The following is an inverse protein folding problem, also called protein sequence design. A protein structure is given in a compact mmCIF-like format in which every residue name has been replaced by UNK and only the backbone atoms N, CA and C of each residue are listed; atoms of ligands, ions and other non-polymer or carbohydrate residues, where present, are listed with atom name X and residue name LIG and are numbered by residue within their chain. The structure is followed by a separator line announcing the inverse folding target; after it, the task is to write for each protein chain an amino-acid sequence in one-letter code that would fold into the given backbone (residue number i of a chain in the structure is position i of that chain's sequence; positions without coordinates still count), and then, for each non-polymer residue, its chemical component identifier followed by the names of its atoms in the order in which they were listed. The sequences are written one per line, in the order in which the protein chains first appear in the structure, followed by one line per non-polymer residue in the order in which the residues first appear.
data_IF_676614899767
#
_entry.id   IF_676614899767
#
_cell.length_a   1.000
_cell.length_b   1.000
_cell.length_c   1.000
_cell.angle_alpha   90.00
_cell.angle_beta   90.00
_cell.angle_gamma   90.00
#
_symmetry.space_group_name_H-M   'P 1'
#
loop_
_entity.id
_entity.type
_entity.pdbx_description
1 polymer ?
#
# COMPACT_ATOMS: atom_id res chain seq x y z
N UNK A 1 -4.97 6.11 -9.68
CA UNK A 1 -5.26 5.05 -10.23
C UNK A 1 -6.51 4.13 -9.56
N UNK A 2 -6.40 4.05 -8.16
CA UNK A 2 -7.54 3.02 -7.77
C UNK A 2 -8.38 4.03 -7.19
N UNK A 3 -8.63 5.17 -6.81
CA UNK A 3 -9.62 5.84 -6.71
C UNK A 3 -11.19 5.66 -7.30
N UNK A 4 -11.23 5.38 -8.14
CA UNK A 4 -12.60 4.70 -9.35
C UNK A 4 -13.12 3.66 -8.95
N UNK A 5 -12.35 2.67 -8.40
CA UNK A 5 -12.77 1.18 -8.21
C UNK A 5 -13.17 1.72 -6.46
N UNK A 6 -12.65 2.24 -5.57
CA UNK A 6 -12.92 2.16 -4.22
C UNK A 6 -13.83 3.24 -3.60
N UNK A 7 -14.00 4.44 -4.75
CA UNK A 7 -15.30 5.12 -4.15
C UNK A 7 -16.70 4.97 -3.86
N UNK A 8 -16.82 3.95 -4.66
CA UNK A 8 -18.69 3.41 -4.35
C UNK A 8 -18.44 2.61 -2.92
N UNK A 9 -17.00 2.87 -2.02
CA UNK A 9 -16.86 1.76 -0.95
C UNK A 9 -17.67 2.16 -0.09
N UNK A 10 -18.17 1.85 1.70
CA UNK A 10 -18.38 2.98 2.51
C UNK A 10 -16.79 2.89 3.02
N UNK A 11 -16.72 4.04 3.28
CA UNK A 11 -15.39 4.64 3.52
C UNK A 11 -14.50 5.18 2.47
N UNK A 12 -14.92 5.28 0.71
CA UNK A 12 -14.61 5.56 0.49
C UNK A 12 -12.80 5.84 -0.37
N UNK A 13 -12.41 7.04 0.02
CA UNK A 13 -11.05 7.21 -0.19
C UNK A 13 -10.24 6.75 0.65
N UNK A 14 -10.68 6.68 1.49
CA UNK A 14 -9.72 6.52 3.20
C UNK A 14 -8.76 4.69 2.36
N UNK A 15 -9.82 3.83 1.78
CA UNK A 15 -9.53 2.38 1.19
C UNK A 15 -8.37 2.75 0.14
N UNK A 16 -8.23 4.12 -0.98
CA UNK A 16 -7.48 4.24 -1.67
C UNK A 16 -5.83 4.33 -0.60
N UNK A 17 -6.28 5.06 0.33
CA UNK A 17 -5.04 4.94 1.48
C UNK A 17 -4.21 3.85 2.03
N UNK A 18 -5.04 3.24 2.44
CA UNK A 18 -4.57 1.57 2.88
C UNK A 18 -3.89 0.91 1.52
N UNK A 19 -4.43 1.29 0.64
CA UNK A 19 -3.96 0.21 -0.86
C UNK A 19 -2.73 0.69 -1.46
N UNK A 20 -2.89 2.14 -1.09
CA UNK A 20 -1.56 3.32 -1.66
C UNK A 20 -0.46 3.06 -0.69
N UNK A 21 -1.05 2.61 0.63
CA UNK A 21 0.45 2.15 1.43
C UNK A 21 1.06 0.55 1.07
N UNK A 22 0.19 -0.26 0.98
CA UNK A 22 0.24 -2.02 0.71
C UNK A 22 1.37 -1.65 -0.52
N UNK A 23 0.88 -1.07 -1.61
CA UNK A 23 1.46 -0.56 -3.21
C UNK A 23 3.04 0.14 -2.54
N UNK A 24 2.89 0.91 -1.81
CA UNK A 24 4.17 2.08 -1.68
C UNK A 24 4.83 1.05 -0.89
N UNK A 25 4.40 0.48 0.40
CA UNK A 25 4.68 -1.30 1.22
C UNK A 25 5.60 -1.68 0.15
N UNK A 26 5.04 -2.48 -0.70
CA UNK A 26 6.66 -2.90 -1.44
C UNK A 26 7.29 -2.30 -2.11
N UNK A 27 7.82 -1.42 -2.39
CA UNK A 27 8.86 -0.46 -2.90
C UNK A 27 9.23 0.06 -2.18
N UNK A 28 9.07 0.36 -1.05
CA UNK A 28 10.14 1.15 -0.11
C UNK A 28 10.36 0.27 0.59
N UNK A 29 9.61 -0.66 1.50
CA UNK A 29 10.27 -1.57 2.28
C UNK A 29 10.17 -1.08 4.03
N UNK A 30 10.10 0.06 4.15
CA UNK A 30 9.77 1.22 5.28
C UNK A 30 8.33 1.76 5.69
N UNK A 31 8.38 1.65 6.27
CA UNK A 31 6.72 2.45 7.45
C UNK A 31 7.15 4.20 6.98
N UNK A 32 8.23 4.26 7.70
CA UNK A 32 7.67 5.61 7.74
C UNK A 32 8.17 6.47 6.18
N UNK A 33 8.72 6.48 5.57
CA UNK A 33 8.60 6.36 3.82
C UNK A 33 7.74 6.27 3.24
N UNK A 34 7.01 5.22 3.36
CA UNK A 34 5.27 4.85 2.96
C UNK A 34 4.47 6.07 3.92
N UNK A 35 4.65 6.43 4.77
CA UNK A 35 3.47 7.58 5.91
C UNK A 35 3.90 8.88 5.05
N UNK A 36 5.01 8.68 5.29
CA UNK A 36 5.88 9.85 4.70
C UNK A 36 5.31 10.55 3.00
N UNK A 37 5.74 9.41 2.54
CA UNK A 37 5.18 9.60 0.55
C UNK A 37 3.25 9.84 0.89
N UNK A 38 3.24 8.57 1.11
CA UNK A 38 1.26 8.31 0.49
C UNK A 38 0.51 9.41 1.40
N UNK A 39 1.30 10.05 2.93
CA UNK A 39 0.49 10.89 3.46
C UNK A 39 0.73 12.19 2.26
N UNK A 40 1.86 12.73 2.21
CA UNK A 40 2.21 14.03 1.91
C UNK A 40 0.91 13.68 0.42
N UNK A 41 0.69 13.47 -0.21
CA UNK A 41 -0.36 12.84 -1.32
C UNK A 41 -1.48 13.04 -0.95
N UNK A 42 -2.40 12.12 0.03
CA UNK A 42 -3.15 11.72 0.26
C UNK A 42 -4.28 12.90 1.68
N UNK A 43 -3.30 13.06 2.35
CA UNK A 43 -3.74 14.17 3.37
C UNK A 43 -4.53 15.27 2.76
N UNK A 44 -4.10 16.49 1.88
CA UNK A 44 -4.25 17.12 1.42
C UNK A 44 -5.55 17.10 0.52
N UNK A 45 -5.86 15.97 -0.21
CA UNK A 45 -6.99 15.97 -1.08
C UNK A 45 -7.84 15.20 0.03
N UNK A 46 -7.87 14.27 1.35
CA UNK A 46 -8.72 14.19 1.42
C UNK A 46 -9.03 14.95 2.64
N UNK A 47 -8.62 15.52 3.15
CA UNK A 47 -9.15 17.38 3.90
C UNK A 47 -9.69 17.95 3.08
N UNK A 48 -9.63 17.99 1.60
CA UNK A 48 -10.40 18.93 0.89
C UNK A 48 -11.67 18.41 0.53
N UNK A 49 -12.03 16.58 0.98
CA UNK A 49 -13.31 16.34 0.71
C UNK A 49 -13.92 16.07 1.66
N UNK A 50 -13.91 16.79 3.34
CA UNK A 50 -13.86 17.03 4.13
C UNK A 50 -14.08 15.57 5.14
N UNK A 51 -12.67 14.29 4.72
CA UNK A 51 -12.77 13.61 5.63
C UNK A 51 -12.19 13.84 7.14
N UNK A 52 -12.61 13.31 8.28
CA UNK A 52 -12.66 13.57 9.60
C UNK A 52 -10.99 12.51 9.60
N UNK A 53 -10.40 14.24 10.47
CA UNK A 53 -8.91 14.34 10.08
C UNK A 53 -8.39 13.05 11.02
N UNK A 54 -8.59 12.80 12.29
CA UNK A 54 -8.76 11.62 13.04
C UNK A 54 -8.52 10.37 12.45
N UNK A 55 -9.33 9.87 11.89
CA UNK A 55 -9.73 9.00 11.57
C UNK A 55 -8.64 8.29 9.98
N UNK A 56 -8.59 9.63 9.47
CA UNK A 56 -7.69 9.63 8.09
C UNK A 56 -6.35 9.65 8.41
N UNK A 57 -5.94 10.65 9.68
CA UNK A 57 -4.18 10.23 10.28
C UNK A 57 -4.27 8.78 10.62
N UNK A 58 -4.95 8.53 11.26
CA UNK A 58 -5.32 6.94 12.32
C UNK A 58 -4.98 5.87 11.38
N UNK A 59 -5.77 5.76 10.20
CA UNK A 59 -5.97 4.72 8.95
C UNK A 59 -4.65 4.95 8.33
N UNK A 60 -4.04 6.36 8.21
CA UNK A 60 -2.59 6.26 7.49
C UNK A 60 -1.55 6.23 8.21
N UNK A 61 -1.58 6.47 9.66
CA UNK A 61 -0.60 5.50 10.35
C UNK A 61 -0.59 4.14 10.38
N UNK A 62 -1.72 3.68 10.95
CA UNK A 62 -2.19 2.17 10.66
C UNK A 62 -1.69 1.24 9.41
N UNK A 63 -2.15 1.84 8.56
CA UNK A 63 -1.46 1.73 6.91
C UNK A 63 -0.25 1.36 6.63
N UNK A 64 0.02 2.52 7.14
CA UNK A 64 1.80 2.34 7.02
C UNK A 64 2.81 1.56 7.72
N UNK A 65 2.60 0.69 8.56
CA UNK A 65 3.06 -0.73 9.10
C UNK A 65 3.45 -1.54 8.44
N UNK A 66 2.16 -2.10 6.93
CA UNK A 66 2.35 -3.07 6.30
C UNK A 66 4.13 -2.81 5.17
N UNK A 67 4.61 -1.77 5.32
CA UNK A 67 5.52 -1.37 4.88
C UNK A 67 6.88 -2.50 5.79
N UNK A 68 6.55 -2.47 6.62
CA UNK A 68 7.48 -4.04 7.85
C UNK A 68 6.59 -5.41 7.30
N UNK A 69 5.20 -5.68 6.81
CA UNK A 69 5.43 -7.10 6.50
C UNK A 69 5.28 -7.47 5.03
N UNK A 70 4.63 -6.39 4.13
CA UNK A 70 4.82 -6.16 2.83
C UNK A 70 6.21 -6.76 1.54
N UNK A 71 6.48 -7.69 1.20
CA UNK A 71 7.93 -7.80 0.63
C UNK A 71 8.26 -7.16 -0.73
N UNK A 72 8.89 -6.68 -0.74
CA UNK A 72 10.62 -6.26 0.30
C UNK A 72 10.43 -5.40 1.02
N UNK A 73 10.93 -6.11 2.26
CA UNK A 73 10.68 -5.06 3.38
C UNK A 73 12.06 -5.21 4.00
N UNK A 74 12.79 -4.39 4.38
CA UNK A 74 14.06 -4.24 5.02
C UNK A 74 14.07 -4.74 6.26
N UNK A 75 13.36 -4.99 7.40
CA UNK A 75 12.93 -5.52 8.84
C UNK A 75 13.45 -7.50 8.05
N UNK A 76 12.37 -7.90 7.49
CA UNK A 76 12.54 -9.22 6.55
C UNK A 76 13.96 -9.49 6.11
N UNK A 77 14.66 -8.34 5.31
CA UNK A 77 16.03 -8.86 5.36
C UNK A 77 17.01 -8.90 6.53
N UNK A 78 16.95 -7.40 7.60
CA UNK A 78 17.73 -8.23 8.47
C UNK A 78 17.62 -9.11 9.55
N UNK A 79 16.15 -9.17 9.44
CA UNK A 79 16.13 -10.53 10.27
C UNK A 79 16.29 -11.95 9.99
N UNK A 80 16.40 -12.19 8.32
CA UNK A 80 16.63 -13.41 7.85
C UNK A 80 18.53 -13.00 7.92
N UNK A 81 18.85 -12.17 7.84
CA UNK A 81 20.55 -12.10 8.16
C UNK A 81 20.96 -12.47 9.35
N UNK A 82 20.03 -12.33 10.33
CA UNK A 82 20.40 -11.84 11.82
C UNK A 82 20.22 -13.74 12.41
N UNK A 83 19.09 -14.48 11.86
CA UNK A 83 18.83 -16.07 12.14
C UNK A 83 19.35 -17.05 11.06
N UNK A 84 20.02 -16.40 10.24
CA UNK A 84 21.07 -17.31 9.36
C UNK A 84 19.73 -17.76 7.92
N UNK A 85 18.31 -17.54 8.36
CA UNK A 85 16.92 -18.00 7.08
C UNK A 85 17.59 -17.15 5.98
N UNK A 86 16.78 -17.94 5.11
CA UNK A 86 16.56 -17.65 3.50
C UNK A 86 15.22 -16.26 3.21
N UNK A 87 15.92 -15.29 3.33
CA UNK A 87 15.28 -13.65 2.97
C UNK A 87 14.08 -14.42 2.16
N UNK A 88 14.21 -14.84 0.46
CA UNK A 88 13.34 -15.36 -0.22
C UNK A 88 12.26 -15.76 0.41
N UNK A 89 12.36 -16.69 1.33
CA UNK A 89 11.54 -17.63 2.60
C UNK A 89 10.49 -17.00 3.12
N UNK A 90 11.21 -15.89 3.67
CA UNK A 90 10.69 -14.67 4.43
C UNK A 90 9.51 -13.81 3.70
N UNK A 91 10.07 -13.54 2.58
CA UNK A 91 9.05 -12.55 1.84
C UNK A 91 8.24 -13.16 1.38
N UNK A 92 8.34 -14.61 1.01
CA UNK A 92 6.92 -15.27 0.69
C UNK A 92 6.16 -15.60 1.73
N UNK A 93 6.53 -15.58 3.13
CA UNK A 93 5.89 -16.08 4.23
C UNK A 93 5.16 -14.42 4.59
N UNK A 94 5.63 -13.72 4.24
CA UNK A 94 5.38 -12.40 4.81
C UNK A 94 4.12 -12.04 3.73
N UNK A 95 3.67 -12.28 2.56
CA UNK A 95 2.71 -12.09 2.10
C UNK A 95 1.43 -12.36 2.45
N UNK A 96 1.36 -13.43 2.69
CA UNK A 96 -0.40 -13.70 3.30
C UNK A 96 -0.57 -12.75 4.13
N UNK A 97 0.01 -12.60 5.42
CA UNK A 97 -0.28 -11.85 6.66
C UNK A 97 -0.12 -10.34 6.05
N UNK A 98 0.60 -9.89 5.28
CA UNK A 98 0.58 -8.48 4.59
C UNK A 98 -0.32 -8.27 4.36
N UNK A 99 -1.09 -9.47 3.02
CA UNK A 99 -2.29 -9.25 2.79
C UNK A 99 -3.34 -9.16 3.41
N UNK A 100 -3.50 -10.13 4.30
CA UNK A 100 -4.25 -10.29 5.57
C UNK A 100 -4.74 -9.13 6.48
N UNK A 101 -3.52 -8.37 6.61
CA UNK A 101 -3.47 -6.87 7.13
C UNK A 101 -4.21 -5.65 7.05
N UNK A 102 -3.77 -5.74 5.10
CA UNK A 102 -4.29 -5.02 4.78
C UNK A 102 -5.63 -4.97 4.30
N UNK A 103 -6.07 -6.26 4.39
CA UNK A 103 -8.11 -6.30 4.18
C UNK A 103 -8.79 -6.55 5.47
N UNK A 104 -7.75 -6.38 7.15
CA UNK A 104 -8.25 -6.11 7.99
C UNK A 104 -8.28 -4.66 8.15
N UNK A 105 -7.62 -3.85 7.89
CA UNK A 105 -7.74 -2.11 7.86
C UNK A 105 -8.75 -2.16 6.82
N UNK A 106 -9.15 -2.69 5.71
CA UNK A 106 -10.15 -1.89 4.57
C UNK A 106 -11.28 -2.65 5.28
N UNK A 107 -12.06 -3.52 6.00
CA UNK A 107 -12.50 -3.89 6.94
C UNK A 107 -12.85 -3.06 7.93
N UNK A 108 -12.26 -2.77 8.59
CA UNK A 108 -12.45 -1.71 9.67
C UNK A 108 -12.63 -0.62 9.50
N UNK A 109 -12.36 0.02 7.87
CA UNK A 109 -12.70 1.40 7.41
C UNK A 109 -14.41 0.97 7.16
N UNK A 110 -14.70 -0.40 6.43
CA UNK A 110 -16.35 -0.22 6.43
C UNK A 110 -17.21 -0.31 7.20
N UNK A 111 -16.47 -0.77 8.42
CA UNK A 111 -17.57 -0.97 10.00
C UNK A 111 -17.18 0.44 10.48
N UNK A 112 -16.56 1.62 10.19
CA UNK A 112 -16.23 2.74 11.42
C UNK A 112 -16.91 3.45 9.95
N UNK A 113 -17.11 3.12 8.62
CA UNK A 113 -17.88 4.47 8.11
C UNK A 113 -19.28 3.74 8.08
N UNK A 114 -19.50 2.76 7.97
CA UNK A 114 -21.51 2.68 8.26
C UNK A 114 -21.73 2.38 9.52
N UNK A 115 -21.04 2.77 10.74
CA UNK A 115 -21.17 3.37 11.66
C UNK A 115 -21.51 4.64 12.05
N UNK A 116 -20.37 5.58 11.32
CA UNK A 116 -19.95 7.09 11.33
C UNK A 116 -20.93 7.68 9.60
N UNK A 117 -22.04 7.11 9.19
CA UNK A 117 -22.69 7.80 7.73
C UNK A 117 -22.72 9.05 7.83
N UNK A 118 -22.83 9.90 8.89
CA UNK A 118 -23.27 11.54 8.92
C UNK A 118 -21.94 11.85 9.33
N UNK A 119 -21.18 11.47 8.92
CA UNK A 119 -19.40 12.37 9.50
C UNK A 119 -18.63 11.93 7.92
N UNK A 120 -18.93 10.69 6.99
CA UNK A 120 -18.07 10.27 6.13
C UNK A 120 -18.90 11.06 4.86
N UNK A 121 -18.01 11.91 3.61
CA UNK A 121 -18.69 12.38 2.60
C UNK A 121 -18.95 11.50 1.57
N UNK A 122 -20.16 11.72 1.44
CA UNK A 122 -20.69 11.31 0.10
C UNK A 122 -20.16 11.54 -1.56
N UNK A 123 -19.27 10.72 -1.97
CA UNK A 123 -18.53 10.73 -2.61
C UNK A 123 -19.40 9.82 -4.63
N UNK A 124 -20.09 11.43 -4.96
CA UNK A 124 -21.06 11.18 -5.95
C UNK A 124 -20.35 11.50 -7.60
N UNK A 125 -18.75 10.69 -7.43
CA UNK A 125 -18.29 10.83 -8.69
C UNK A 125 -18.86 9.34 -9.53
N UNK A 126 -19.63 9.48 -10.35
CA UNK A 126 -19.91 8.42 -11.54
C UNK A 126 -18.60 8.56 -12.35
N UNK A 127 -17.80 7.47 -12.02
CA UNK A 127 -16.77 7.05 -13.16
C UNK A 127 -17.19 6.04 -14.17
N UNK A 128 -17.17 6.74 -15.48
CA UNK A 128 -16.89 5.54 -16.26
C UNK A 128 -16.20 4.15 -16.25
N UNK A 129 -16.19 3.44 -16.93
CA UNK A 129 -15.77 2.07 -16.76
C UNK A 129 -14.26 2.66 -18.13
N UNK A 130 -14.78 3.43 -19.16
CA UNK A 130 -13.18 3.61 -19.23
C UNK A 130 -12.49 4.70 -18.64
N UNK A 131 -12.60 5.05 -17.58
CA UNK A 131 -12.21 5.98 -17.26
C UNK A 131 -11.27 5.14 -16.06
N UNK A 132 -12.20 4.50 -15.30
CA UNK A 132 -11.68 3.59 -14.31
C UNK A 132 -10.26 2.92 -15.20
N UNK A 133 -10.89 2.25 -16.29
CA UNK A 133 -9.61 1.35 -17.37
C UNK A 133 -8.34 2.17 -17.08
N UNK A 134 -8.58 3.77 -17.58
CA UNK A 134 -7.66 4.31 -18.43
C UNK A 134 -6.32 4.83 -16.89
N UNK A 135 -7.50 4.89 -15.55
CA UNK A 135 -6.41 5.26 -14.51
C UNK A 135 -5.70 4.33 -14.02
N UNK A 136 -6.64 3.11 -14.13
CA UNK A 136 -5.81 1.89 -13.67
C UNK A 136 -4.16 1.59 -14.43
N UNK A 137 -4.13 1.90 -15.37
CA UNK A 137 -2.42 2.42 -16.15
C UNK A 137 -1.67 2.88 -15.93
N UNK A 138 -2.04 3.95 -14.86
CA UNK A 138 -1.09 4.47 -13.76
C UNK A 138 -0.10 3.37 -12.99
N UNK A 139 -1.32 2.39 -12.17
CA UNK A 139 -0.69 1.41 -11.85
C UNK A 139 0.55 0.32 -12.42
N UNK A 140 0.50 0.22 -14.01
CA UNK A 140 1.04 -0.34 -14.59
C UNK A 140 2.79 -0.74 -14.03
N UNK A 141 3.36 0.84 -14.01
CA UNK A 141 4.79 0.68 -14.23
C UNK A 141 5.21 0.12 -12.28
N UNK A 142 4.21 0.59 -11.54
CA UNK A 142 4.52 -0.30 -10.51
C UNK A 142 4.04 -1.35 -10.10
N UNK A 143 3.29 -1.67 -10.61
CA UNK A 143 2.95 -3.57 -10.62
C UNK A 143 4.25 -3.80 -11.40
N UNK A 144 4.84 -3.48 -12.43
CA UNK A 144 6.25 -4.31 -12.88
C UNK A 144 7.51 -4.23 -12.76
N UNK A 145 7.46 -3.08 -11.52
CA UNK A 145 8.47 -3.04 -10.83
C UNK A 145 8.79 -3.77 -9.66
N UNK A 146 7.15 -3.76 -9.42
CA UNK A 146 7.18 -4.92 -8.14
C UNK A 146 7.72 -6.77 -8.54
N UNK A 147 6.84 -6.69 -9.79
CA UNK A 147 7.27 -8.30 -10.37
C UNK A 147 8.89 -7.71 -10.76
N UNK A 148 9.41 -7.14 -11.26
CA UNK A 148 10.65 -7.25 -11.74
C UNK A 148 11.93 -7.23 -9.98
N UNK A 149 11.47 -7.19 -9.17
CA UNK A 149 12.02 -7.02 -7.84
C UNK A 149 12.16 -8.71 -7.07
N UNK A 150 10.74 -8.66 -7.34
CA UNK A 150 10.34 -10.09 -6.48
C UNK A 150 11.05 -11.14 -7.86
N UNK A 151 10.54 -11.00 -8.70
CA UNK A 151 11.24 -11.74 -9.98
C UNK A 151 12.48 -12.67 -10.01
N UNK A 152 13.19 -11.12 -9.77
CA UNK A 152 14.63 -11.17 -10.15
C UNK A 152 15.16 -11.93 -8.89
N UNK A 153 14.44 -12.05 -7.54
CA UNK A 153 15.42 -12.44 -6.24
C UNK A 153 14.77 -14.11 -6.32
N UNK A 154 14.08 -14.17 -7.08
CA UNK A 154 13.07 -15.92 -6.84
C UNK A 154 13.82 -16.50 -7.61
N UNK A 155 14.38 -15.56 -9.40
CA UNK A 155 14.93 -16.21 -10.17
C UNK A 155 16.69 -16.38 -10.11
N UNK A 156 16.88 -16.16 -9.03
CA UNK A 156 18.42 -16.16 -8.42
C UNK A 156 19.33 -15.24 -9.06
N UNK A 157 18.89 -14.05 -10.00
CA UNK A 157 19.52 -13.10 -10.55
C UNK A 157 20.07 -12.27 -10.06
N UNK A 158 19.16 -11.71 -8.92
CA UNK A 158 19.83 -11.07 -8.21
C UNK A 158 19.64 -11.70 -6.90
N UNK A 159 20.62 -10.46 -5.62
CA UNK A 159 20.46 -10.95 -4.10
C UNK A 159 19.38 -10.09 -3.60
N UNK A 160 18.86 -10.30 -2.67
CA UNK A 160 17.59 -9.20 -2.59
C UNK A 160 18.25 -7.53 -1.88
N UNK A 161 19.41 -8.26 -1.62
CA UNK A 161 19.91 -6.16 -1.51
C UNK A 161 20.38 -6.02 -2.69
N UNK A 162 20.72 -6.29 -3.90
CA UNK A 162 20.82 -5.62 -4.75
C UNK A 162 19.82 -5.36 -5.65
N UNK A 163 18.75 -6.08 -5.87
CA UNK A 163 17.43 -5.82 -6.23
C UNK A 163 16.91 -4.52 -5.53
N UNK A 164 17.07 -4.24 -4.99
CA UNK A 164 16.10 -3.31 -3.73
C UNK A 164 17.16 -2.44 -4.37
N UNK A 165 18.38 -2.18 -4.19
CA UNK A 165 19.47 -1.14 -4.47
C UNK A 165 19.33 0.08 -5.34
N UNK A 166 19.27 -1.15 -6.92
CA UNK A 166 19.13 -0.62 -8.67
C UNK A 166 18.01 -0.55 -8.78
N UNK A 167 17.13 -1.36 -8.46
CA UNK A 167 15.50 -1.05 -8.78
C UNK A 167 14.62 -0.02 -8.12
N UNK A 168 14.78 0.39 -6.92
CA UNK A 168 13.70 0.90 -6.07
C UNK A 168 14.43 2.55 -5.66
N UNK A 169 16.03 2.34 -5.81
CA UNK A 169 16.41 4.08 -5.58
C UNK A 169 16.85 4.54 -6.76
N UNK A 170 16.65 6.12 -7.32
CA UNK A 170 17.19 6.43 -8.33
C UNK A 170 18.87 6.32 -7.77
N UNK A 171 19.52 5.86 -9.31
CA UNK A 171 21.30 6.59 -9.09
C UNK A 171 21.40 8.16 -9.41
#
# INVERSE_FOLDING_TARGET
GLSPWLSKLPGGLIHVNILGCAIFAAISGSSAATVATVGKMSIPELRKRNYPERFLLGTLAGSGTLGLLIPPSIILIIYGVTVEESIAKLFIAGIIPGIGLALLFMIYVVGWSLKNKKIMPVISEDFSFIDKVKQSGQLLPVILLIFAVIGSIYAGIATATVSYTHLTLPT
#
